data_IF_238157944660
#
_entry.id   IF_238157944660
#
_cell.length_a   1.000
_cell.length_b   1.000
_cell.length_c   1.000
_cell.angle_alpha   90.00
_cell.angle_beta   90.00
_cell.angle_gamma   90.00
#
_symmetry.space_group_name_H-M   'P 1'
#
loop_
_entity.id
_entity.type
_entity.pdbx_description
1 polymer ?
#
# COMPACT_ATOMS: atom_id res chain seq x y z
N UNK A 1 56.54 -6.95 24.16
CA UNK A 1 55.36 -7.24 23.56
C UNK A 1 54.19 -6.06 23.47
N UNK A 2 54.11 -5.89 22.01
CA UNK A 2 52.86 -4.60 21.57
C UNK A 2 51.23 -5.45 21.20
N UNK A 3 50.51 -5.27 22.51
CA UNK A 3 48.98 -5.88 22.34
C UNK A 3 48.52 -4.46 20.99
N UNK A 4 48.29 -5.03 20.01
CA UNK A 4 47.43 -4.60 18.96
C UNK A 4 46.18 -4.20 19.25
N UNK A 5 45.50 -3.73 20.22
CA UNK A 5 43.56 -3.73 19.83
C UNK A 5 43.61 -3.18 18.48
N UNK A 6 42.74 -3.97 17.58
CA UNK A 6 41.82 -3.88 16.31
C UNK A 6 40.55 -4.14 17.42
N UNK A 7 39.71 -2.12 17.30
CA UNK A 7 38.72 -1.93 17.58
C UNK A 7 37.68 -2.29 15.50
N UNK A 8 36.90 -3.37 15.81
CA UNK A 8 36.02 -3.64 14.87
C UNK A 8 34.95 -2.96 14.59
N UNK A 9 34.92 -2.02 13.42
CA UNK A 9 33.72 -0.92 13.34
C UNK A 9 33.03 -1.50 12.61
N UNK A 10 31.74 -1.79 13.50
CA UNK A 10 30.09 -2.44 13.33
C UNK A 10 30.18 -1.46 11.62
N UNK A 11 29.90 -1.30 10.74
CA UNK A 11 28.86 -1.03 9.54
C UNK A 11 27.86 -1.38 9.84
N UNK A 12 26.53 -1.13 10.77
CA UNK A 12 25.23 -0.95 10.56
C UNK A 12 24.90 -0.02 9.11
N UNK A 13 25.05 -0.83 7.76
CA UNK A 13 24.21 -0.13 6.48
C UNK A 13 22.80 -0.10 7.13
N UNK A 14 22.49 1.18 7.65
CA UNK A 14 21.25 1.95 7.03
C UNK A 14 20.84 1.46 5.74
N UNK A 15 20.33 0.23 5.30
CA UNK A 15 19.78 0.42 3.88
C UNK A 15 18.70 1.43 3.44
N UNK A 16 19.15 2.49 3.02
CA UNK A 16 17.62 3.34 2.41
C UNK A 16 16.89 2.76 1.67
N UNK A 17 15.61 2.89 2.16
CA UNK A 17 14.74 2.33 1.41
C UNK A 17 14.21 2.70 0.28
N UNK A 18 15.02 1.85 -0.72
CA UNK A 18 14.68 2.28 -2.29
C UNK A 18 13.59 1.55 -2.50
N UNK A 19 12.62 2.06 -3.37
CA UNK A 19 11.64 1.18 -4.16
C UNK A 19 11.91 -0.05 -5.46
N UNK A 20 11.58 -1.35 -5.15
CA UNK A 20 12.26 -2.75 -5.18
C UNK A 20 10.74 -3.34 -5.69
N UNK A 21 10.70 -4.25 -5.65
CA UNK A 21 9.44 -5.37 -6.01
C UNK A 21 8.27 -5.30 -5.65
N UNK A 22 8.52 -4.99 -4.01
CA UNK A 22 7.21 -4.69 -3.19
C UNK A 22 6.57 -3.18 -3.80
N UNK A 23 7.39 -2.03 -3.95
CA UNK A 23 6.98 -0.83 -4.31
C UNK A 23 6.64 -0.92 -5.88
N UNK A 24 7.23 -1.93 -6.54
CA UNK A 24 6.52 -1.90 -7.98
C UNK A 24 5.17 -2.27 -8.04
N UNK A 25 4.80 -3.36 -7.31
CA UNK A 25 3.37 -3.80 -7.27
C UNK A 25 2.20 -2.71 -6.50
N UNK A 26 2.82 -1.77 -5.66
CA UNK A 26 2.00 -0.83 -5.31
C UNK A 26 1.63 0.11 -6.63
N UNK A 27 3.20 0.35 -7.18
CA UNK A 27 3.19 1.55 -8.14
C UNK A 27 2.03 1.13 -9.30
N UNK A 28 2.01 -0.15 -9.78
CA UNK A 28 0.73 -0.60 -10.56
C UNK A 28 -0.61 -0.24 -10.39
N UNK A 29 -1.19 0.02 -8.84
CA UNK A 29 -2.10 0.65 -9.02
C UNK A 29 -2.40 2.34 -9.04
N UNK A 30 -1.63 3.04 -8.94
CA UNK A 30 -1.36 4.24 -9.20
C UNK A 30 -1.48 4.77 -10.76
N UNK A 31 -1.07 3.82 -11.54
CA UNK A 31 -1.78 3.92 -12.88
C UNK A 31 -3.20 3.89 -13.07
N UNK A 32 -3.50 3.57 -12.94
CA UNK A 32 -5.25 3.31 -12.73
C UNK A 32 -5.88 2.80 -11.42
N UNK A 33 -6.33 3.98 -10.74
CA UNK A 33 -6.55 3.68 -9.16
C UNK A 33 -7.44 2.55 -9.09
N UNK A 34 -8.85 2.54 -10.27
CA UNK A 34 -9.46 1.50 -9.58
C UNK A 34 -9.75 -0.23 -10.30
N UNK A 35 -8.76 -0.22 -10.38
CA UNK A 35 -8.31 -1.39 -10.76
C UNK A 35 -8.38 -2.30 -9.17
N UNK A 36 -8.24 -1.58 -8.23
CA UNK A 36 -8.08 -2.00 -7.11
C UNK A 36 -9.44 -2.62 -6.18
N UNK A 37 -10.74 -1.93 -6.99
CA UNK A 37 -11.64 -2.61 -6.93
C UNK A 37 -12.18 -3.49 -8.01
N UNK A 38 -11.34 -3.98 -9.09
CA UNK A 38 -11.64 -4.65 -10.07
C UNK A 38 -11.51 -6.24 -9.70
N UNK A 39 -12.77 -7.16 -9.14
CA UNK A 39 -13.20 -8.48 -8.83
C UNK A 39 -11.72 -9.79 -9.92
N UNK A 40 -11.97 -8.93 -10.70
CA UNK A 40 -10.78 -9.88 -11.78
C UNK A 40 -9.13 -9.51 -11.29
N UNK A 41 -9.02 -8.67 -10.44
CA UNK A 41 -7.60 -8.13 -9.50
C UNK A 41 -7.49 -8.51 -8.36
N UNK A 42 -8.64 -9.50 -7.44
CA UNK A 42 -8.65 -9.82 -6.19
C UNK A 42 -7.21 -10.43 -5.62
N UNK A 43 -6.49 -11.14 -6.81
CA UNK A 43 -5.62 -11.81 -6.63
C UNK A 43 -4.37 -11.31 -6.10
N UNK A 44 -4.17 -10.14 -6.20
CA UNK A 44 -3.12 -8.98 -5.69
C UNK A 44 -3.34 -8.63 -4.38
N UNK A 45 -4.50 -9.14 -3.61
CA UNK A 45 -4.66 -9.25 -2.66
C UNK A 45 -4.63 -10.06 -1.66
N UNK A 46 -4.52 -9.86 -0.05
CA UNK A 46 -4.68 -10.90 0.76
C UNK A 46 -5.06 -10.65 2.14
N UNK A 47 -5.86 -11.26 2.87
CA UNK A 47 -6.46 -10.95 3.87
C UNK A 47 -5.78 -10.13 4.86
N UNK A 48 -6.11 -9.13 5.58
CA UNK A 48 -7.55 -8.60 5.73
C UNK A 48 -8.30 -7.69 4.72
N UNK A 49 -7.27 -7.29 3.85
CA UNK A 49 -7.91 -6.46 3.00
C UNK A 49 -8.90 -7.07 1.86
N UNK A 50 -8.41 -8.18 0.96
CA UNK A 50 -8.92 -9.10 0.35
C UNK A 50 -10.80 -9.83 0.95
N UNK A 51 -10.60 -9.87 1.86
CA UNK A 51 -12.18 -10.39 2.84
C UNK A 51 -12.89 -8.61 2.78
N UNK A 52 -12.59 -7.58 2.98
CA UNK A 52 -13.18 -6.63 3.41
C UNK A 52 -13.69 -6.25 1.38
N UNK A 53 -12.53 -6.06 0.37
CA UNK A 53 -12.92 -6.09 -0.69
C UNK A 53 -14.31 -6.79 -1.47
N UNK A 54 -13.78 -8.54 -1.33
CA UNK A 54 -15.00 -9.32 -1.06
C UNK A 54 -16.33 -9.07 -0.62
N UNK A 55 -16.19 -8.62 0.75
CA UNK A 55 -17.82 -7.97 1.24
C UNK A 55 -17.96 -6.78 0.66
N UNK A 56 -17.61 -5.76 0.37
CA UNK A 56 -17.86 -4.58 -0.59
C UNK A 56 -18.28 -4.93 -2.11
N UNK A 57 -18.13 -6.07 -3.00
CA UNK A 57 -18.65 -6.42 -4.13
C UNK A 57 -19.82 -7.03 -3.22
N UNK A 58 -19.84 -8.40 -2.49
CA UNK A 58 -21.22 -8.61 -2.30
C UNK A 58 -22.23 -7.97 -2.16
N UNK A 59 -21.93 -6.83 -1.39
CA UNK A 59 -23.32 -5.95 -0.70
C UNK A 59 -23.64 -5.05 -2.21
N UNK A 60 -22.50 -4.85 -3.08
CA UNK A 60 -22.94 -3.84 -4.04
C UNK A 60 -24.08 -5.23 -4.93
N UNK A 61 -23.52 -6.20 -4.90
CA UNK A 61 -25.03 -7.05 -5.83
C UNK A 61 -26.11 -7.41 -5.18
N UNK A 62 -25.64 -7.30 -3.77
CA UNK A 62 -27.21 -7.47 -3.19
C UNK A 62 -27.83 -6.25 -2.75
N UNK A 63 -27.60 -5.33 -2.68
CA UNK A 63 -28.30 -4.11 -2.31
C UNK A 63 -28.02 -3.06 -3.49
N UNK A 64 -26.81 -2.74 -4.12
CA UNK A 64 -26.73 -1.83 -5.11
C UNK A 64 -25.74 -0.71 -3.80
N UNK A 65 -25.31 -1.09 -2.73
CA UNK A 65 -24.44 -0.24 -2.38
C UNK A 65 -23.03 -0.52 -1.49
N UNK A 66 -22.03 0.40 -2.16
CA UNK A 66 -20.88 0.13 -1.78
C UNK A 66 -20.70 0.71 0.05
N UNK A 67 -19.61 0.14 0.84
CA UNK A 67 -19.34 0.14 1.82
C UNK A 67 -17.98 1.48 2.08
N UNK A 68 -17.43 0.97 0.68
CA UNK A 68 -16.07 1.72 0.95
C UNK A 68 -16.27 2.67 -0.74
N UNK A 69 -16.78 3.71 -0.03
CA UNK A 69 -17.34 5.23 -0.93
C UNK A 69 -16.28 6.04 -1.29
N UNK A 70 -15.18 5.33 -1.62
CA UNK A 70 -14.00 6.53 -1.85
C UNK A 70 -12.41 5.77 -2.44
N UNK A 71 -11.77 6.27 -3.33
CA UNK A 71 -10.35 5.82 -3.83
C UNK A 71 -9.55 5.18 -2.37
N UNK A 72 -9.60 4.30 -1.79
CA UNK A 72 -8.72 3.99 -0.96
C UNK A 72 -7.14 4.16 -1.27
N UNK A 73 -6.74 3.67 -2.83
CA UNK A 73 -5.46 4.38 -3.19
C UNK A 73 -5.07 5.74 -3.04
N UNK A 74 -5.91 6.44 -3.50
CA UNK A 74 -5.83 7.70 -3.54
C UNK A 74 -5.93 8.50 -2.11
N UNK A 75 -6.78 8.09 -1.18
CA UNK A 75 -7.21 8.76 -0.10
C UNK A 75 -8.08 10.15 -0.73
N UNK A 76 -9.10 9.83 -1.56
CA UNK A 76 -10.10 10.94 -2.15
C UNK A 76 -11.36 10.12 -3.14
N UNK A 77 -12.46 10.84 -3.60
CA UNK A 77 -13.45 10.69 -4.38
C UNK A 77 -13.24 10.86 -5.83
N UNK A 78 -12.23 11.98 -6.09
CA UNK A 78 -11.74 12.79 -6.99
C UNK A 78 -10.24 12.81 -7.27
N UNK A 79 -9.29 12.56 -8.16
CA UNK A 79 -7.90 12.98 -8.59
C UNK A 79 -7.56 13.80 -9.23
N UNK A 80 -6.24 14.28 -9.14
CA UNK A 80 -5.31 14.87 -10.58
C UNK A 80 -4.59 13.50 -11.16
N UNK A 81 -4.82 13.10 -11.93
CA UNK A 81 -3.91 12.35 -12.29
C UNK A 81 -2.77 12.23 -12.86
N UNK A 82 -2.03 13.88 -13.41
CA UNK A 82 -1.23 14.38 -13.47
C UNK A 82 0.09 14.82 -12.32
N UNK A 83 -0.58 15.17 -11.36
CA UNK A 83 0.03 15.79 -10.21
C UNK A 83 0.14 14.51 -9.53
N UNK A 84 -0.71 13.48 -9.53
CA UNK A 84 -0.11 11.85 -9.29
C UNK A 84 0.77 11.26 -9.65
N UNK A 85 1.03 11.27 -10.83
CA UNK A 85 2.56 10.79 -11.43
C UNK A 85 3.56 11.17 -11.61
N UNK A 86 2.93 12.60 -11.41
CA UNK A 86 4.48 13.45 -11.43
C UNK A 86 4.76 13.74 -10.03
N UNK A 87 4.27 13.34 -8.96
CA UNK A 87 4.27 13.44 -7.32
C UNK A 87 4.53 12.26 -6.82
N UNK A 88 4.35 10.99 -7.30
CA UNK A 88 4.28 9.83 -6.86
C UNK A 88 5.61 9.39 -6.50
N UNK A 89 6.02 9.51 -5.05
CA UNK A 89 7.40 9.11 -4.69
C UNK A 89 7.15 7.54 -3.84
N UNK A 90 7.59 6.50 -3.69
CA UNK A 90 7.22 5.46 -3.24
C UNK A 90 8.88 4.88 -2.64
N UNK A 91 8.76 4.66 -1.48
CA UNK A 91 9.84 3.68 -0.88
C UNK A 91 9.33 2.54 0.05
N UNK A 92 10.17 1.31 -0.03
CA UNK A 92 9.74 0.08 0.54
C UNK A 92 10.78 -0.69 1.81
N UNK A 93 10.02 -0.86 3.06
CA UNK A 93 11.25 -1.76 3.85
C UNK A 93 10.13 -3.03 3.95
N UNK A 94 11.81 -3.91 3.58
CA UNK A 94 11.24 -5.55 3.40
C UNK A 94 12.08 -5.96 4.57
N UNK A 95 10.85 -7.24 5.04
CA UNK A 95 11.52 -7.78 6.11
C UNK A 95 10.93 -9.44 5.59
N UNK A 96 11.76 -10.34 5.48
CA UNK A 96 11.35 -11.65 5.02
C UNK A 96 10.65 -11.80 3.95
N UNK A 97 9.03 -11.75 4.26
CA UNK A 97 7.87 -12.23 3.53
C UNK A 97 7.16 -11.30 4.06
N UNK A 98 7.13 -10.02 4.69
CA UNK A 98 6.52 -8.81 4.73
C UNK A 98 7.10 -7.50 4.17
N UNK A 99 6.48 -6.81 3.59
CA UNK A 99 6.87 -5.57 2.97
C UNK A 99 6.06 -4.64 3.67
N UNK A 100 6.25 -3.59 3.81
CA UNK A 100 5.74 -2.45 3.94
C UNK A 100 6.42 -1.38 2.86
N UNK A 101 5.03 -0.60 2.09
CA UNK A 101 5.63 0.69 1.25
C UNK A 101 5.24 1.89 1.93
N UNK A 102 5.58 2.86 1.60
CA UNK A 102 5.07 4.45 2.10
C UNK A 102 4.88 4.56 -0.10
N UNK A 103 3.44 5.90 -0.31
CA UNK A 103 3.47 6.23 -1.27
C UNK A 103 2.90 7.59 -0.97
N UNK A 104 3.90 8.56 -1.28
CA UNK A 104 3.63 9.73 -1.10
C UNK A 104 3.44 10.41 -2.16
N UNK A 105 2.11 10.97 -2.29
CA UNK A 105 1.87 12.04 -3.89
C UNK A 105 1.19 13.49 -3.10
N UNK A 106 0.88 14.11 -4.51
CA UNK A 106 0.12 15.05 -4.07
C UNK A 106 -1.03 15.24 -5.06
N UNK A 107 -2.42 15.06 -4.23
CA UNK A 107 -3.98 15.16 -4.83
C UNK A 107 -4.15 16.51 -4.67
N UNK A 108 -4.68 16.89 -6.16
CA UNK A 108 -5.01 18.85 -5.90
C UNK A 108 -4.61 19.66 -5.05
N UNK A 109 -3.04 19.28 -4.60
CA UNK A 109 -2.19 20.23 -3.97
C UNK A 109 -2.21 19.85 -2.31
N UNK A 110 -2.95 18.87 -2.20
CA UNK A 110 -2.51 18.52 -0.91
C UNK A 110 -1.29 16.95 -0.65
N UNK A 111 -0.65 17.07 0.20
CA UNK A 111 -0.24 15.86 0.02
C UNK A 111 -0.77 14.84 0.94
N UNK A 112 -0.69 13.00 0.19
CA UNK A 112 -1.43 12.11 0.71
C UNK A 112 -0.01 11.36 0.91
N UNK A 113 -0.31 10.37 2.39
CA UNK A 113 0.79 9.41 2.10
C UNK A 113 -0.19 7.86 2.80
N UNK A 114 0.24 7.13 1.99
CA UNK A 114 -0.59 5.67 2.70
C UNK A 114 0.36 4.71 2.57
N UNK A 115 0.11 3.84 3.90
CA UNK A 115 0.97 3.25 3.83
C UNK A 115 0.98 1.67 3.53
N UNK A 116 1.33 1.11 2.34
CA UNK A 116 0.73 -0.23 2.43
C UNK A 116 1.15 -1.10 3.64
N UNK A 117 0.77 -2.45 3.40
CA UNK A 117 0.92 -3.31 3.91
C UNK A 117 1.03 -4.54 2.95
N UNK A 118 2.22 -5.05 2.96
CA UNK A 118 2.37 -6.20 1.70
C UNK A 118 2.99 -7.72 2.47
N UNK A 119 2.26 -8.46 2.13
CA UNK A 119 3.02 -9.86 2.11
C UNK A 119 3.42 -10.77 0.57
N UNK A 120 4.29 -11.76 1.02
CA UNK A 120 4.54 -12.30 0.01
C UNK A 120 3.97 -13.75 -0.12
N UNK A 121 3.83 -13.84 -1.13
CA UNK A 121 2.47 -15.49 -1.50
C UNK A 121 3.56 -15.93 -3.00
N UNK A 122 4.32 -17.13 -2.69
CA UNK A 122 5.29 -17.59 -3.75
C UNK A 122 6.18 -16.31 -4.08
N UNK A 123 6.36 -16.05 -5.27
CA UNK A 123 6.65 -14.70 -6.11
C UNK A 123 6.31 -13.54 -5.90
N UNK A 124 4.97 -13.60 -5.93
CA UNK A 124 4.36 -12.00 -6.11
C UNK A 124 3.78 -11.80 -4.85
N UNK A 125 4.18 -10.50 -4.32
CA UNK A 125 3.76 -9.38 -3.37
C UNK A 125 2.48 -9.06 -3.90
N UNK A 126 1.85 -9.34 -2.37
CA UNK A 126 0.64 -8.96 -2.08
C UNK A 126 -0.38 -8.12 -1.07
N UNK A 127 -1.00 -6.94 -1.51
CA UNK A 127 -1.58 -6.36 -0.51
C UNK A 127 -2.31 -6.65 0.79
N UNK A 128 -1.92 -7.13 1.88
CA UNK A 128 -2.84 -7.30 3.35
C UNK A 128 -3.23 -6.15 3.88
N UNK A 129 -3.36 -5.04 3.50
CA UNK A 129 -3.76 -3.68 4.46
C UNK A 129 -3.47 -2.69 3.83
N UNK A 130 -3.90 -1.68 3.62
CA UNK A 130 -3.80 -0.19 3.47
C UNK A 130 -4.31 0.67 4.37
N UNK A 131 -3.82 2.06 4.56
CA UNK A 131 -4.12 3.12 5.89
C UNK A 131 -3.26 4.46 5.55
N UNK A 132 -4.25 5.03 5.36
CA UNK A 132 -4.00 6.85 5.30
C UNK A 132 -3.06 7.25 6.72
N UNK A 133 -2.15 7.98 6.45
CA UNK A 133 -1.41 8.44 7.56
C UNK A 133 -2.51 10.14 7.84
N UNK A 134 -2.88 10.53 6.62
CA UNK A 134 -4.04 11.74 6.90
C UNK A 134 -5.68 11.38 7.38
N UNK A 135 -6.04 10.58 6.73
CA UNK A 135 -7.18 10.43 6.31
C UNK A 135 -8.30 9.46 7.81
N UNK A 136 -7.13 9.39 8.97
CA UNK A 136 -7.54 8.41 9.89
C UNK A 136 -8.45 6.99 9.75
N UNK A 137 -7.79 6.43 8.49
CA UNK A 137 -8.94 5.28 7.77
C UNK A 137 -7.42 4.03 7.94
N UNK A 138 -8.12 2.69 8.38
CA UNK A 138 -7.34 1.39 7.68
C UNK A 138 -8.06 0.59 7.08
N UNK A 139 -7.97 0.19 5.58
CA UNK A 139 -8.74 -0.14 4.63
C UNK A 139 -9.63 -1.20 5.25
N UNK A 140 -8.66 -2.52 6.12
CA UNK A 140 -9.19 -3.68 7.09
C UNK A 140 -9.87 -3.34 8.48
N UNK A 141 -10.13 -1.89 8.39
CA UNK A 141 -11.01 -1.78 10.09
C UNK A 141 -12.30 -0.67 9.08
N UNK A 142 -12.49 -0.59 8.09
CA UNK A 142 -13.73 -0.12 7.80
C UNK A 142 -14.89 -1.43 7.88
N UNK A 143 -16.03 -1.25 7.86
CA UNK A 143 -17.35 -2.20 7.73
C UNK A 143 -18.17 -2.27 6.68
N UNK A 144 -18.34 -3.25 6.38
CA UNK A 144 -19.52 -3.44 5.50
C UNK A 144 -20.40 -4.50 5.99
N UNK A 145 -21.89 -3.72 6.45
CA UNK A 145 -22.98 -4.00 6.73
C UNK A 145 -22.77 -3.54 8.44
N UNK A 146 -24.11 -2.74 8.88
CA UNK A 146 -24.46 -2.59 10.17
C UNK A 146 -25.61 -2.82 10.38
#
# INVERSE_FOLDING_TARGET
MKFVLAASLLFASAFAAQAGPAADAVAAFYKNPDVAFDADQRDRFVDPARALLDANDRLWEEQQEACIGFSFVIDGQDWDEDEIASTLELSESVQGDGAIVMARFSNFGETRTLEWTLERSGRAWRVADVMSLQGDWRLSELTCGG
#
